data_IF_118341292518
#
_entry.id   IF_118341292518
#
_cell.length_a   1.000
_cell.length_b   1.000
_cell.length_c   1.000
_cell.angle_alpha   90.00
_cell.angle_beta   90.00
_cell.angle_gamma   90.00
#
_symmetry.space_group_name_H-M   'P 1'
#
loop_
_entity.id
_entity.type
_entity.pdbx_description
1 polymer ?
#
# COMPACT_ATOMS: atom_id res chain seq x y z
N UNK A 1 -34.19 1.55 28.06
CA UNK A 1 -32.86 0.99 28.68
C UNK A 1 -31.70 2.23 27.98
N UNK A 2 -31.22 3.33 28.25
CA UNK A 2 -29.99 4.09 27.94
C UNK A 2 -28.57 3.12 27.57
N UNK A 3 -27.38 2.57 27.08
CA UNK A 3 -26.46 1.86 27.23
C UNK A 3 -25.58 2.69 26.78
N UNK A 4 -24.92 3.40 27.84
CA UNK A 4 -23.77 4.45 27.39
C UNK A 4 -22.25 3.45 27.53
N UNK A 5 -22.36 3.40 26.06
CA UNK A 5 -20.40 2.63 26.00
C UNK A 5 -19.64 4.00 25.34
N UNK A 6 -18.45 4.43 26.49
CA UNK A 6 -17.42 4.95 26.14
C UNK A 6 -16.16 4.12 26.88
N UNK A 7 -15.28 4.81 25.92
CA UNK A 7 -14.14 4.37 26.11
C UNK A 7 -12.88 5.66 26.24
N UNK A 8 -12.05 5.88 27.18
CA UNK A 8 -11.23 6.65 27.63
C UNK A 8 -10.39 6.37 28.70
N UNK A 9 -9.37 7.42 28.47
CA UNK A 9 -7.91 7.57 29.42
C UNK A 9 -8.56 7.69 30.64
N UNK A 10 -7.55 6.78 31.70
CA UNK A 10 -7.80 6.82 33.20
C UNK A 10 -6.10 6.92 33.55
N UNK A 11 -5.71 7.06 34.45
CA UNK A 11 -4.54 7.19 35.32
C UNK A 11 -4.83 6.27 36.18
N UNK A 12 -3.77 4.99 36.00
CA UNK A 12 -3.87 4.06 37.21
C UNK A 12 -3.08 4.37 38.22
N UNK A 13 -2.72 4.01 39.43
CA UNK A 13 -1.99 4.11 40.82
C UNK A 13 -0.70 4.25 40.58
N UNK A 14 0.46 3.38 39.93
CA UNK A 14 1.02 3.44 39.40
C UNK A 14 1.67 4.78 38.34
N UNK A 15 0.47 5.59 37.69
CA UNK A 15 0.80 6.60 36.95
C UNK A 15 0.82 6.51 35.71
N UNK A 16 0.77 5.18 35.45
CA UNK A 16 0.62 5.02 33.67
C UNK A 16 -1.32 5.14 32.82
N UNK A 17 -1.21 5.41 32.03
CA UNK A 17 -2.73 5.47 31.64
C UNK A 17 -2.68 4.53 30.99
N UNK A 18 -4.38 3.79 31.21
CA UNK A 18 -4.85 2.33 30.70
C UNK A 18 -5.87 3.33 29.97
N UNK A 19 -6.48 2.44 28.83
CA UNK A 19 -7.69 2.58 28.04
C UNK A 19 -9.17 1.93 28.73
N UNK A 20 -9.68 2.14 29.25
CA UNK A 20 -10.87 1.92 29.84
C UNK A 20 -12.10 2.11 28.96
N UNK A 21 -12.97 0.76 29.14
CA UNK A 21 -14.17 0.47 28.47
C UNK A 21 -15.09 0.90 29.28
N UNK A 22 -16.07 1.57 29.74
CA UNK A 22 -16.72 1.67 30.50
C UNK A 22 -18.20 1.41 30.17
N UNK A 23 -19.30 0.54 30.57
CA UNK A 23 -20.79 0.55 30.10
C UNK A 23 -21.31 0.37 31.12
N UNK A 24 -22.79 1.68 31.15
CA UNK A 24 -23.42 2.29 32.54
C UNK A 24 -24.89 1.62 31.91
N UNK A 25 -25.31 1.32 33.18
CA UNK A 25 -26.61 0.70 32.80
C UNK A 25 -27.75 1.22 34.22
N UNK A 26 -28.87 2.10 33.53
CA UNK A 26 -29.77 2.05 34.93
C UNK A 26 -30.94 1.10 35.10
N UNK A 27 -31.15 0.35 36.28
CA UNK A 27 -32.08 -0.37 36.39
C UNK A 27 -32.86 0.17 37.21
N UNK A 28 -34.20 0.30 37.03
CA UNK A 28 -35.26 0.40 37.88
C UNK A 28 -35.61 -0.33 39.26
N UNK A 29 -35.77 0.15 40.60
CA UNK A 29 -35.88 -0.68 41.67
C UNK A 29 -37.16 -0.80 42.25
N UNK A 30 -37.50 0.34 42.22
CA UNK A 30 -39.16 0.50 42.72
C UNK A 30 -39.72 2.10 42.27
N UNK A 31 -40.83 2.56 42.49
CA UNK A 31 -41.35 3.92 42.04
C UNK A 31 -40.53 4.84 42.25
N UNK A 32 -39.64 5.28 42.91
CA UNK A 32 -38.63 6.25 43.22
C UNK A 32 -37.49 6.08 43.69
N UNK A 33 -36.53 4.81 43.30
CA UNK A 33 -35.08 4.49 43.40
C UNK A 33 -34.57 3.79 41.93
N UNK A 34 -33.39 4.41 41.95
CA UNK A 34 -32.72 3.82 40.66
C UNK A 34 -31.45 2.86 41.28
N UNK A 35 -30.90 1.98 40.89
CA UNK A 35 -29.50 1.21 40.90
C UNK A 35 -28.77 1.30 39.70
N UNK A 36 -27.81 2.02 39.58
CA UNK A 36 -26.77 2.09 38.51
C UNK A 36 -25.86 0.94 38.63
N UNK A 37 -25.55 0.09 37.64
CA UNK A 37 -24.54 -0.60 37.26
C UNK A 37 -23.44 -0.09 36.73
N UNK A 38 -22.33 -0.15 36.86
CA UNK A 38 -21.50 -0.29 35.90
C UNK A 38 -20.22 -0.93 35.69
N UNK A 39 -19.84 -1.83 34.13
CA UNK A 39 -19.15 -2.47 33.98
C UNK A 39 -18.24 -1.73 33.58
N UNK A 40 -16.95 -2.07 33.72
CA UNK A 40 -15.42 -1.62 33.22
C UNK A 40 -14.38 -2.39 33.45
N UNK A 41 -13.90 -2.04 31.87
CA UNK A 41 -12.82 -3.52 31.83
C UNK A 41 -11.43 -2.84 31.26
N UNK A 42 -10.59 -2.64 31.72
CA UNK A 42 -9.35 -2.49 30.72
C UNK A 42 -8.89 -2.84 29.03
N UNK A 43 -9.00 -1.64 28.34
CA UNK A 43 -9.04 -2.53 27.33
C UNK A 43 -7.44 -1.81 25.88
N UNK A 44 -6.73 -1.62 27.07
CA UNK A 44 -5.03 -1.13 26.79
C UNK A 44 -4.53 -2.04 25.74
N UNK A 45 -4.55 -3.60 26.29
CA UNK A 45 -3.70 -4.10 25.19
C UNK A 45 -4.65 -3.99 23.59
N UNK A 46 -5.97 -4.02 23.36
CA UNK A 46 -6.57 -4.22 23.04
C UNK A 46 -6.31 -3.04 22.02
N UNK A 47 -7.00 -1.32 22.69
CA UNK A 47 -6.53 -0.43 21.84
C UNK A 47 -5.13 -0.16 20.98
N UNK A 48 -3.77 -0.52 22.07
CA UNK A 48 -2.44 -0.67 21.49
C UNK A 48 -2.32 -1.52 20.13
N UNK A 49 -2.84 -3.06 20.52
CA UNK A 49 -2.83 -3.72 18.54
C UNK A 49 -3.63 -3.04 18.07
N UNK A 50 -4.79 -2.64 17.73
CA UNK A 50 -5.40 -1.53 17.35
C UNK A 50 -4.86 -0.90 16.52
N UNK A 51 -4.17 0.02 17.24
CA UNK A 51 -3.26 1.29 17.22
C UNK A 51 -2.20 0.81 16.12
N UNK A 52 -1.12 -0.40 16.23
CA UNK A 52 -0.15 -1.04 15.92
C UNK A 52 -0.69 -1.49 14.56
N UNK A 53 -1.97 -2.64 14.43
CA UNK A 53 -2.33 -2.55 12.95
C UNK A 53 -2.48 -1.87 12.25
N UNK A 54 -3.44 -0.15 12.95
CA UNK A 54 -3.71 0.69 11.96
C UNK A 54 -2.05 1.10 11.28
N UNK A 55 -1.45 1.36 11.82
CA UNK A 55 -0.29 2.19 11.49
C UNK A 55 0.25 1.14 10.34
N UNK A 56 0.56 -0.59 10.98
CA UNK A 56 1.14 -0.75 9.94
C UNK A 56 0.59 -1.29 8.73
N UNK A 57 -0.89 -0.69 8.77
CA UNK A 57 -1.55 -0.77 7.63
C UNK A 57 -1.48 0.63 6.48
N UNK A 58 -1.52 1.51 7.23
CA UNK A 58 -0.81 2.72 6.65
C UNK A 58 0.49 2.90 6.08
N UNK A 59 1.97 2.12 6.95
CA UNK A 59 2.93 2.10 6.26
C UNK A 59 3.09 0.97 4.88
N UNK A 60 2.41 -0.11 5.25
CA UNK A 60 2.21 -0.76 4.12
C UNK A 60 1.46 -0.71 2.44
N UNK A 61 0.03 0.47 2.76
CA UNK A 61 -0.29 1.11 1.83
C UNK A 61 0.56 2.05 0.92
N UNK A 62 1.67 2.77 1.62
CA UNK A 62 2.71 3.56 1.24
C UNK A 62 3.49 2.87 0.80
N UNK A 63 4.08 1.89 1.08
CA UNK A 63 5.10 0.93 0.56
C UNK A 63 4.60 0.47 -0.96
N UNK A 64 3.46 -0.33 -1.02
CA UNK A 64 2.29 -0.71 -1.89
C UNK A 64 2.28 0.60 -3.24
N UNK A 65 2.13 1.74 -2.51
CA UNK A 65 2.03 2.89 -3.77
C UNK A 65 3.47 3.17 -3.95
N UNK A 66 4.59 3.66 -3.31
CA UNK A 66 6.10 3.73 -4.13
C UNK A 66 6.25 1.99 -4.70
N UNK A 67 6.02 0.96 -4.30
CA UNK A 67 6.18 -0.25 -5.28
C UNK A 67 5.38 0.08 -6.83
N UNK A 68 4.57 0.09 -6.36
CA UNK A 68 3.27 0.43 -7.95
C UNK A 68 4.31 1.58 -8.79
N UNK A 69 4.59 2.86 -7.65
CA UNK A 69 5.26 3.57 -9.13
C UNK A 69 6.62 3.29 -9.39
N UNK A 70 7.31 2.80 -8.88
CA UNK A 70 8.73 2.17 -9.35
C UNK A 70 8.39 1.11 -9.88
N UNK A 71 7.30 0.01 -9.78
CA UNK A 71 7.13 -0.50 -11.64
C UNK A 71 6.69 -0.03 -12.60
N UNK A 72 6.00 0.94 -12.27
CA UNK A 72 5.45 1.77 -13.56
C UNK A 72 6.03 2.67 -14.44
N UNK A 73 7.47 3.28 -13.69
CA UNK A 73 9.12 3.51 -13.97
C UNK A 73 9.67 2.32 -15.15
N UNK A 74 9.53 1.67 -14.30
CA UNK A 74 10.37 0.70 -15.31
C UNK A 74 10.09 -0.10 -16.02
N UNK A 75 8.23 -0.20 -16.71
CA UNK A 75 7.48 -0.52 -17.69
C UNK A 75 7.91 0.68 -18.38
N UNK A 76 7.41 2.02 -18.04
CA UNK A 76 7.93 2.70 -19.38
C UNK A 76 9.09 3.01 -19.22
N UNK A 77 10.16 2.85 -18.82
CA UNK A 77 11.65 2.79 -19.22
C UNK A 77 12.12 1.82 -19.87
N UNK A 78 11.56 0.63 -20.04
CA UNK A 78 11.59 -0.88 -20.77
C UNK A 78 10.53 -0.70 -21.98
N UNK A 79 9.34 -0.53 -22.03
CA UNK A 79 8.79 0.30 -22.95
C UNK A 79 9.35 1.12 -24.50
N UNK A 80 10.48 1.86 -24.18
CA UNK A 80 10.92 3.04 -25.22
C UNK A 80 12.17 2.01 -26.05
N UNK A 81 12.53 0.99 -25.34
CA UNK A 81 13.72 0.48 -26.58
C UNK A 81 13.15 -0.64 -27.05
N UNK A 82 12.45 -1.28 -26.11
CA UNK A 82 11.01 -2.20 -27.35
C UNK A 82 10.39 -1.55 -28.41
N UNK A 83 9.97 -0.78 -28.00
CA UNK A 83 9.66 0.32 -29.21
C UNK A 83 10.56 0.55 -30.33
N UNK A 84 11.73 0.73 -29.95
CA UNK A 84 12.83 1.05 -30.89
C UNK A 84 13.21 -0.54 -32.28
N UNK A 85 13.64 -1.29 -31.10
CA UNK A 85 13.70 -2.54 -31.77
C UNK A 85 12.39 -3.18 -32.32
N UNK A 86 11.16 -3.24 -32.03
CA UNK A 86 9.90 -3.17 -33.00
C UNK A 86 9.97 -1.98 -34.26
N UNK A 87 10.49 -0.73 -34.11
CA UNK A 87 10.43 0.11 -35.09
C UNK A 87 11.44 -0.25 -36.10
N UNK A 88 12.79 -1.07 -35.92
CA UNK A 88 13.84 -1.04 -36.68
C UNK A 88 13.82 -2.59 -37.41
N UNK A 89 12.68 -3.30 -36.41
CA UNK A 89 12.52 -4.78 -37.45
C UNK A 89 11.31 -4.32 -38.44
N UNK A 90 9.99 -3.49 -37.74
CA UNK A 90 9.38 -3.29 -38.84
C UNK A 90 9.50 -2.47 -40.28
N UNK A 91 10.82 -1.95 -40.19
CA UNK A 91 11.44 -1.31 -41.09
C UNK A 91 12.16 -2.54 -42.08
N UNK A 92 13.20 -3.21 -41.36
CA UNK A 92 13.48 -4.57 -42.09
C UNK A 92 12.90 -5.18 -42.88
N UNK A 93 11.86 -5.51 -42.06
CA UNK A 93 10.65 -6.56 -42.80
C UNK A 93 10.11 -5.63 -43.77
N UNK A 94 9.68 -4.27 -43.73
CA UNK A 94 8.81 -3.77 -45.16
C UNK A 94 9.70 -3.44 -46.06
N UNK A 95 10.85 -2.96 -46.06
CA UNK A 95 12.01 -2.32 -46.84
C UNK A 95 13.29 -3.42 -47.45
N UNK A 96 13.03 -5.15 -46.74
CA UNK A 96 13.99 -6.14 -46.67
C UNK A 96 14.34 -6.29 -48.52
N UNK A 97 13.79 -6.20 -49.02
CA UNK A 97 14.32 -6.17 -50.91
C UNK A 97 14.81 -4.73 -51.27
N UNK A 98 14.25 -3.99 -50.80
CA UNK A 98 14.68 -2.88 -51.03
C UNK A 98 15.96 -2.37 -50.34
N UNK A 99 16.50 -2.51 -49.46
CA UNK A 99 17.93 -2.66 -48.79
C UNK A 99 18.80 -3.02 -49.55
N UNK A 100 20.04 -2.50 -49.17
CA UNK A 100 20.93 -3.11 -50.08
C UNK A 100 21.90 -3.94 -48.17
N UNK A 101 22.82 -4.86 -48.58
CA UNK A 101 23.01 -5.43 -47.14
C UNK A 101 23.67 -4.47 -46.09
N UNK A 102 24.53 -3.59 -46.41
CA UNK A 102 24.93 -2.34 -45.58
C UNK A 102 23.78 -1.70 -44.75
N UNK A 103 22.29 -1.26 -45.43
CA UNK A 103 21.36 -0.80 -44.70
C UNK A 103 20.76 -1.90 -43.59
N UNK A 104 20.47 -3.53 -44.45
CA UNK A 104 20.41 -4.16 -43.16
C UNK A 104 20.45 -4.34 -41.82
N UNK A 105 22.40 -4.59 -42.62
CA UNK A 105 23.39 -4.41 -41.41
C UNK A 105 22.83 -3.35 -40.41
N UNK A 106 23.09 -2.37 -40.80
CA UNK A 106 22.73 -0.83 -40.17
C UNK A 106 21.66 -0.86 -38.85
N UNK A 107 20.49 -1.65 -39.76
CA UNK A 107 19.50 -1.66 -38.91
C UNK A 107 19.18 -2.83 -37.49
N UNK A 108 20.15 -3.84 -38.48
CA UNK A 108 20.53 -5.16 -37.21
C UNK A 108 21.32 -4.53 -35.91
N UNK A 109 22.08 -3.92 -36.53
CA UNK A 109 23.08 -3.36 -35.57
C UNK A 109 22.61 -1.91 -34.08
N UNK A 110 21.54 -1.71 -34.98
CA UNK A 110 21.48 -0.38 -34.30
C UNK A 110 19.77 -1.58 -33.10
N UNK A 111 19.46 -2.06 -33.38
CA UNK A 111 18.77 -3.58 -32.60
C UNK A 111 19.04 -3.85 -31.44
N UNK A 112 20.42 -4.66 -32.29
CA UNK A 112 21.64 -5.11 -31.26
C UNK A 112 22.26 -4.01 -29.89
N UNK A 113 22.51 -3.04 -30.61
CA UNK A 113 22.99 -1.84 -29.73
C UNK A 113 22.20 -1.29 -28.35
N UNK A 114 20.60 -1.33 -28.92
CA UNK A 114 19.83 -0.89 -28.45
C UNK A 114 18.90 -1.88 -27.22
N UNK A 115 19.48 -3.51 -27.67
CA UNK A 115 18.87 -4.64 -26.91
C UNK A 115 20.03 -4.63 -25.38
N UNK A 116 21.24 -4.41 -25.89
CA UNK A 116 22.38 -4.57 -24.94
C UNK A 116 22.44 -3.55 -24.31
N UNK A 117 22.10 -1.88 -24.69
CA UNK A 117 22.37 -0.80 -23.19
C UNK A 117 21.32 -0.91 -22.83
N UNK A 118 20.15 -1.94 -23.22
CA UNK A 118 18.62 -1.55 -22.16
C UNK A 118 19.39 -3.02 -20.94
N UNK A 119 19.92 -3.99 -21.53
CA UNK A 119 20.15 -5.04 -20.85
C UNK A 119 20.90 -4.38 -19.62
N UNK A 120 22.15 -4.02 -19.92
CA UNK A 120 23.19 -3.31 -19.06
C UNK A 120 22.68 -2.20 -17.88
N UNK A 121 21.36 -1.87 -18.39
CA UNK A 121 21.06 -0.81 -17.49
C UNK A 121 19.83 -1.75 -16.48
N UNK A 122 19.76 -3.20 -16.44
CA UNK A 122 18.91 -4.05 -15.90
C UNK A 122 19.34 -4.60 -14.65
#
# INVERSE_FOLDING_TARGET
EKNCCSVFRMKHKNGEYHWISAQIILIKSDEHNFITIISSRDVTEQKNAEFTIKEQNKNLLALNATKDKFFSIISHDLKNPFNSIIGFSKLLLKNNELYDAERRFKQLNAMHAVAQNTYDLL
#
